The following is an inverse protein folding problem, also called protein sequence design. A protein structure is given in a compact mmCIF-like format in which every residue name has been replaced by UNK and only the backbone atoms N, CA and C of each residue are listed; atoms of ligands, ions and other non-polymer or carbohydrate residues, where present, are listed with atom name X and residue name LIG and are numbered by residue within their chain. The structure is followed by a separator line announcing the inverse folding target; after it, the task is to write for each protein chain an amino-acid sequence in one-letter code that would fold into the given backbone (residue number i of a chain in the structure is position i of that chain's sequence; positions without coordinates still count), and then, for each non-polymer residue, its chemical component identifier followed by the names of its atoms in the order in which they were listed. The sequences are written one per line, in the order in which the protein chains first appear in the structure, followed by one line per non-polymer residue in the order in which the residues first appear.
data_IF_251403461921
#
_entry.id   IF_251403461921
#
_cell.length_a   1.000
_cell.length_b   1.000
_cell.length_c   1.000
_cell.angle_alpha   90.00
_cell.angle_beta   90.00
_cell.angle_gamma   90.00
#
_symmetry.space_group_name_H-M   'P 1'
#
loop_
_entity.id
_entity.type
_entity.pdbx_description
1 polymer ?
#
# COMPACT_ATOMS: atom_id res chain seq x y z
N UNK A 1 22.47 -22.91 2.23
CA UNK A 1 21.51 -21.88 1.75
C UNK A 1 21.57 -21.32 3.46
N UNK A 2 22.47 -19.61 3.22
CA UNK A 2 22.14 -19.02 4.93
C UNK A 2 21.04 -18.56 4.81
N UNK A 3 20.21 -18.65 6.28
CA UNK A 3 18.76 -17.81 6.30
C UNK A 3 19.12 -16.12 6.32
N UNK A 4 18.38 -15.78 5.40
CA UNK A 4 18.71 -14.16 5.18
C UNK A 4 17.73 -13.66 6.39
N UNK A 5 18.31 -13.11 7.24
CA UNK A 5 17.72 -12.60 8.29
C UNK A 5 17.31 -11.04 7.98
N UNK A 6 18.17 -10.77 7.10
CA UNK A 6 17.93 -9.37 6.59
C UNK A 6 16.14 -8.98 6.24
N UNK A 7 15.51 -9.46 5.51
CA UNK A 7 14.26 -9.77 5.83
C UNK A 7 13.15 -9.56 7.06
N UNK A 8 13.36 -10.78 8.07
CA UNK A 8 13.16 -10.63 9.43
C UNK A 8 13.25 -9.42 10.16
N UNK A 9 14.45 -8.84 10.23
CA UNK A 9 15.60 -7.91 10.94
C UNK A 9 14.69 -6.46 10.17
N UNK A 10 14.04 -6.42 9.34
CA UNK A 10 14.05 -5.15 8.22
C UNK A 10 11.89 -5.56 8.77
N UNK A 11 11.01 -6.43 8.92
CA UNK A 11 10.16 -6.69 9.42
C UNK A 11 9.85 -6.12 10.56
N UNK A 12 10.78 -6.82 11.60
CA UNK A 12 10.88 -6.59 12.88
C UNK A 12 10.72 -4.98 13.68
N UNK A 13 11.91 -4.29 12.73
CA UNK A 13 11.96 -2.99 12.92
C UNK A 13 11.08 -2.51 13.03
N UNK A 14 10.22 -2.75 11.84
CA UNK A 14 8.78 -1.72 11.21
C UNK A 14 7.58 -2.04 12.36
N UNK A 15 7.61 -3.24 12.71
CA UNK A 15 6.55 -3.45 13.68
C UNK A 15 7.27 -3.04 15.15
N UNK A 16 8.23 -2.70 15.22
CA UNK A 16 8.65 -2.20 16.55
C UNK A 16 8.54 -0.71 16.20
N UNK A 17 9.14 0.07 15.40
CA UNK A 17 8.36 1.24 14.75
C UNK A 17 6.40 1.78 14.86
N UNK A 18 6.50 0.48 14.48
CA UNK A 18 4.46 1.01 15.04
C UNK A 18 4.37 1.06 16.45
N UNK A 19 4.73 -0.17 16.96
CA UNK A 19 4.05 -0.26 18.59
C UNK A 19 4.78 1.46 19.24
N UNK A 20 5.58 1.72 18.98
CA UNK A 20 6.19 2.79 19.21
C UNK A 20 5.66 4.24 18.83
N UNK A 21 5.50 4.26 17.81
CA UNK A 21 4.32 5.35 17.22
C UNK A 21 2.60 4.68 17.62
N UNK A 22 2.33 3.70 17.87
CA UNK A 22 0.90 3.28 18.38
C UNK A 22 0.88 3.91 19.96
N UNK A 23 2.05 4.25 20.90
CA UNK A 23 2.06 4.77 22.18
C UNK A 23 1.74 6.34 21.98
N UNK A 24 1.62 6.77 21.20
CA UNK A 24 1.15 7.85 20.99
C UNK A 24 -0.20 8.27 20.44
N UNK A 25 -0.75 7.30 19.86
CA UNK A 25 -2.72 7.43 19.47
C UNK A 25 -3.16 8.08 20.52
N UNK A 26 -4.04 8.90 20.53
CA UNK A 26 -5.03 9.56 21.12
C UNK A 26 -6.11 8.56 21.52
N UNK A 27 -6.36 7.87 20.77
CA UNK A 27 -7.14 6.61 20.49
C UNK A 27 -6.93 5.29 20.15
N UNK A 28 -7.25 4.26 20.34
CA UNK A 28 -7.20 2.91 19.57
C UNK A 28 -7.71 2.76 18.31
N UNK A 29 -8.59 3.68 17.67
CA UNK A 29 -8.52 3.76 16.42
C UNK A 29 -7.61 4.28 15.62
N UNK A 30 -7.02 5.56 16.11
CA UNK A 30 -5.71 6.13 15.14
C UNK A 30 -4.02 4.73 15.64
N UNK A 31 -4.65 3.70 16.49
CA UNK A 31 -3.67 2.54 16.17
C UNK A 31 -4.30 1.69 15.10
N UNK A 32 -5.71 1.51 14.92
CA UNK A 32 -5.47 0.32 14.66
C UNK A 32 -5.79 1.04 12.55
N UNK A 33 -5.57 2.35 12.72
CA UNK A 33 -5.45 2.71 10.99
C UNK A 33 -3.99 3.01 10.83
N UNK A 34 -3.42 3.27 11.84
CA UNK A 34 -1.56 3.21 11.81
C UNK A 34 -1.09 2.14 11.80
N UNK A 35 -1.78 0.86 11.93
CA UNK A 35 -1.37 -0.39 11.59
C UNK A 35 -1.67 -0.72 10.58
N UNK A 36 -2.67 -0.59 10.09
CA UNK A 36 -3.14 -0.71 8.52
C UNK A 36 -2.43 -0.18 7.43
N UNK A 37 -2.66 1.00 7.40
CA UNK A 37 -1.70 2.09 6.88
C UNK A 37 0.11 1.69 6.65
N UNK A 38 0.35 1.17 7.92
CA UNK A 38 1.92 0.41 7.78
C UNK A 38 1.83 -0.53 7.20
N UNK A 39 0.97 -1.67 7.35
CA UNK A 39 0.90 -3.23 6.11
C UNK A 39 0.98 -2.43 5.03
N UNK A 40 0.60 -1.59 4.82
CA UNK A 40 0.37 -1.07 3.20
C UNK A 40 1.28 -0.56 2.80
N UNK A 41 1.99 0.53 3.52
CA UNK A 41 3.22 0.96 3.15
C UNK A 41 4.43 0.11 3.11
N UNK A 42 4.56 -1.08 3.82
CA UNK A 42 5.69 -1.78 3.96
C UNK A 42 5.61 -3.01 2.71
N UNK A 43 4.01 -3.43 2.10
CA UNK A 43 3.80 -3.87 0.86
C UNK A 43 3.63 -3.00 -0.15
N UNK A 44 3.89 -1.76 -0.34
CA UNK A 44 4.41 -1.20 -1.60
C UNK A 44 5.82 -0.83 -1.60
N UNK A 45 6.45 -1.11 -0.48
CA UNK A 45 8.12 -1.06 -0.54
C UNK A 45 8.71 -2.51 -0.75
N UNK A 46 8.01 -3.54 -0.18
CA UNK A 46 8.32 -4.75 -0.63
C UNK A 46 8.31 -5.03 -2.47
N UNK A 47 7.70 -4.14 -2.94
CA UNK A 47 7.30 -4.31 -4.65
C UNK A 47 7.68 -3.22 -4.95
N UNK A 48 8.90 -2.73 -3.99
CA UNK A 48 9.62 -1.40 -5.29
C UNK A 48 8.68 -0.28 -5.54
N UNK A 49 7.74 -0.35 -5.19
CA UNK A 49 6.87 1.00 -5.39
C UNK A 49 6.90 1.92 -4.34
N UNK A 50 6.90 3.31 -4.60
CA UNK A 50 6.73 4.64 -3.64
C UNK A 50 5.77 4.24 -2.92
N UNK A 51 5.75 4.36 -1.75
CA UNK A 51 4.33 3.95 -1.00
C UNK A 51 3.77 5.27 -0.83
N UNK A 52 3.90 6.68 -1.05
CA UNK A 52 3.69 8.04 -1.64
C UNK A 52 2.67 8.47 -2.49
N UNK A 53 3.02 7.70 -3.77
CA UNK A 53 2.60 7.76 -5.21
C UNK A 53 1.54 7.05 -5.11
N UNK A 54 1.80 5.70 -4.26
CA UNK A 54 0.68 4.68 -4.21
C UNK A 54 -0.54 5.14 -3.52
N UNK A 55 -0.07 5.59 -2.10
CA UNK A 55 -1.04 5.88 -1.20
C UNK A 55 -2.27 7.45 -1.71
N UNK A 56 -1.33 8.31 -2.19
CA UNK A 56 -2.10 9.33 -3.60
C UNK A 56 -2.95 9.39 -4.03
N UNK A 57 -2.34 7.82 -5.16
CA UNK A 57 -3.27 7.28 -6.13
C UNK A 57 -4.80 6.88 -5.37
N UNK A 58 -4.38 6.06 -4.78
CA UNK A 58 -5.46 5.14 -4.10
C UNK A 58 -6.59 6.53 -3.10
N UNK A 59 -6.02 7.30 -2.67
CA UNK A 59 -6.83 8.81 -2.20
C UNK A 59 -7.93 9.13 -3.28
N UNK A 60 -6.84 9.21 -4.45
CA UNK A 60 -8.12 10.14 -5.65
C UNK A 60 -9.09 9.32 -5.82
N UNK A 61 -8.50 8.00 -6.21
CA UNK A 61 -9.43 7.05 -6.69
C UNK A 61 -10.31 6.25 -5.83
N UNK A 62 -10.57 6.66 -4.58
CA UNK A 62 -11.03 5.77 -3.18
C UNK A 62 -12.40 5.10 -3.62
N UNK A 63 -13.33 5.93 -4.35
CA UNK A 63 -14.62 5.10 -4.60
C UNK A 63 -14.48 3.88 -6.11
N UNK A 64 -13.41 3.77 -6.69
CA UNK A 64 -12.83 2.44 -7.59
C UNK A 64 -12.41 1.57 -6.86
N UNK A 65 -11.25 2.33 -5.80
CA UNK A 65 -10.55 1.39 -4.37
C UNK A 65 -11.65 0.44 -3.93
N UNK A 66 -12.73 0.60 -3.59
CA UNK A 66 -14.04 0.39 -2.91
C UNK A 66 -14.33 -0.49 -3.49
N UNK A 67 -14.78 -0.14 -4.57
CA UNK A 67 -15.78 -1.55 -5.62
C UNK A 67 -14.52 -2.40 -6.19
N UNK A 68 -13.46 -2.42 -6.26
CA UNK A 68 -12.46 -3.26 -6.66
C UNK A 68 -10.99 -3.19 -6.31
N UNK A 69 -11.14 -3.53 -5.01
CA UNK A 69 -9.77 -3.40 -4.29
C UNK A 69 -8.80 -4.85 -4.37
N UNK A 70 -9.35 -5.52 -5.30
CA UNK A 70 -7.95 -6.33 -6.04
C UNK A 70 -7.14 -5.57 -7.01
N UNK A 71 -7.49 -4.52 -7.56
CA UNK A 71 -7.57 -4.18 -9.06
C UNK A 71 -5.94 -2.88 -8.48
N UNK A 72 -6.48 -2.55 -7.03
CA UNK A 72 -5.72 -1.17 -6.53
C UNK A 72 -4.54 -1.79 -5.49
N UNK A 73 -4.01 -3.22 -5.99
CA UNK A 73 -2.94 -3.65 -5.18
C UNK A 73 -1.83 -3.19 -5.79
N UNK A 74 -0.62 -3.14 -4.40
CA UNK A 74 0.53 -1.83 -5.22
C UNK A 74 1.35 -2.84 -6.64
N UNK A 75 1.03 -4.15 -7.00
CA UNK A 75 1.55 -4.73 -8.42
C UNK A 75 0.33 -4.42 -9.73
N UNK A 76 -1.01 -3.82 -9.35
CA UNK A 76 -1.66 -3.59 -10.32
C UNK A 76 -2.26 -2.70 -10.80
N UNK A 77 -2.50 -1.24 -9.52
CA UNK A 77 -3.05 0.02 -9.72
C UNK A 77 -2.15 0.85 -10.79
N UNK A 78 -1.31 0.30 -10.99
CA UNK A 78 -0.14 0.90 -12.24
C UNK A 78 -1.10 0.21 -14.04
N UNK A 79 -1.34 -0.45 -13.59
CA UNK A 79 -2.29 -1.30 -14.96
C UNK A 79 -3.48 -0.27 -15.31
N UNK A 80 -4.40 -0.28 -13.75
CA UNK A 80 -5.27 0.20 -13.69
C UNK A 80 -5.21 1.79 -14.13
N UNK A 81 -4.33 2.35 -13.85
CA UNK A 81 -4.32 3.81 -13.87
C UNK A 81 -3.88 4.04 -15.03
N UNK A 82 -3.10 3.10 -16.00
CA UNK A 82 -3.23 3.76 -17.76
C UNK A 82 -4.73 2.70 -18.29
N UNK A 83 -5.09 2.18 -17.80
CA UNK A 83 -6.17 1.87 -18.75
C UNK A 83 -7.20 2.93 -17.97
N UNK A 84 -7.29 3.23 -17.14
CA UNK A 84 -7.89 4.90 -16.73
C UNK A 84 -7.63 5.71 -17.69
N UNK A 85 -6.18 5.95 -17.80
CA UNK A 85 -5.96 6.75 -18.52
C UNK A 85 -5.88 6.93 -20.00
N UNK A 86 -6.03 5.51 -20.47
CA UNK A 86 -6.15 6.11 -21.79
C UNK A 86 -7.67 5.08 -22.31
N UNK A 87 -8.38 6.01 -22.57
CA UNK A 87 -9.62 6.28 -23.18
C UNK A 87 -9.95 5.88 -24.99
N UNK A 88 -8.69 5.61 -25.72
CA UNK A 88 -8.61 4.90 -26.86
C UNK A 88 -8.50 3.82 -27.47
N UNK A 89 -8.41 2.53 -26.52
CA UNK A 89 -8.27 0.97 -26.83
C UNK A 89 -9.60 0.43 -27.28
N UNK A 90 -10.55 1.53 -26.76
CA UNK A 90 -12.23 0.55 -26.76
C UNK A 90 -12.61 0.92 -28.18
N UNK A 91 -12.45 1.45 -29.43
CA UNK A 91 -12.49 1.38 -30.46
C UNK A 91 -11.65 0.95 -31.54
N UNK A 92 -11.39 -0.61 -31.67
CA UNK A 92 -10.61 -1.19 -32.45
C UNK A 92 -10.89 -2.28 -32.12
N UNK A 93 -12.12 -2.94 -32.18
CA UNK A 93 -12.38 -4.49 -32.04
C UNK A 93 -13.80 -4.45 -32.85
#
# INVERSE_FOLDING_TARGET
MPLDTNRVERALKLAIRVRNNSLFYKTLNGGHVGSVLMSVIHTALQNGINPIDYLTDLQIHAQYVKQSPKQWLPWCYQETLNSMNNPQENLAA
#
